data_IF_019640805836
#
_entry.id   IF_019640805836
#
_cell.length_a   1.000
_cell.length_b   1.000
_cell.length_c   1.000
_cell.angle_alpha   90.00
_cell.angle_beta   90.00
_cell.angle_gamma   90.00
#
_symmetry.space_group_name_H-M   'P 1'
#
loop_
_entity.id
_entity.type
_entity.pdbx_description
1 polymer ?
#
# COMPACT_ATOMS: atom_id res chain seq x y z
N UNK A 1 -31.88 -9.47 -2.35
CA UNK A 1 -30.50 -8.51 -2.79
C UNK A 1 -30.35 -8.95 -3.87
N UNK A 2 -30.16 -8.14 -5.05
CA UNK A 2 -29.59 -8.03 -6.30
C UNK A 2 -28.02 -7.28 -6.11
N UNK A 3 -27.16 -8.77 -5.85
CA UNK A 3 -26.04 -9.10 -5.83
C UNK A 3 -25.07 -8.47 -7.30
N UNK A 4 -24.53 -7.33 -7.29
CA UNK A 4 -23.85 -6.82 -8.07
C UNK A 4 -22.50 -7.71 -8.02
N UNK A 5 -22.18 -8.95 -9.46
CA UNK A 5 -20.75 -9.46 -8.97
C UNK A 5 -20.21 -8.66 -9.57
N UNK A 6 -19.03 -8.40 -8.30
CA UNK A 6 -18.00 -7.69 -8.98
C UNK A 6 -16.81 -8.12 -10.35
N UNK A 7 -17.33 -9.79 -10.19
CA UNK A 7 -16.58 -10.25 -11.63
C UNK A 7 -16.97 -9.51 -12.94
N UNK A 8 -18.54 -9.23 -12.69
CA UNK A 8 -19.36 -8.81 -13.40
C UNK A 8 -18.94 -7.29 -14.13
N UNK A 9 -18.20 -6.88 -13.63
CA UNK A 9 -17.97 -5.02 -13.60
C UNK A 9 -16.98 -5.08 -15.04
N UNK A 10 -17.04 -3.74 -15.53
CA UNK A 10 -15.59 -3.67 -16.57
C UNK A 10 -14.35 -3.73 -15.92
N UNK A 11 -13.40 -4.35 -16.15
CA UNK A 11 -12.19 -4.15 -15.77
C UNK A 11 -11.51 -2.72 -15.16
N UNK A 12 -12.05 -1.94 -15.96
CA UNK A 12 -11.16 -0.63 -15.41
C UNK A 12 -11.69 -0.14 -13.79
N UNK A 13 -12.96 -0.13 -13.80
CA UNK A 13 -14.18 -0.61 -12.31
C UNK A 13 -12.93 -1.62 -11.54
N UNK A 14 -12.95 -2.42 -11.58
CA UNK A 14 -12.68 -3.63 -11.39
C UNK A 14 -11.09 -3.60 -10.09
N UNK A 15 -10.38 -2.65 -11.02
CA UNK A 15 -8.88 -2.11 -11.19
C UNK A 15 -8.97 -1.40 -9.75
N UNK A 16 -9.73 -0.52 -9.81
CA UNK A 16 -9.64 0.92 -9.01
C UNK A 16 -10.73 0.29 -7.65
N UNK A 17 -11.77 -0.95 -7.64
CA UNK A 17 -12.17 -1.50 -6.29
C UNK A 17 -10.69 -1.89 -6.01
N UNK A 18 -9.95 -3.00 -6.29
CA UNK A 18 -8.56 -2.96 -6.09
C UNK A 18 -7.52 -2.04 -5.27
N UNK A 19 -7.63 -1.10 -6.17
CA UNK A 19 -6.65 0.05 -5.30
C UNK A 19 -6.98 0.44 -4.66
N UNK A 20 -8.37 0.80 -4.30
CA UNK A 20 -9.42 1.06 -3.10
C UNK A 20 -9.30 0.31 -1.73
N UNK A 21 -9.09 -1.36 -2.20
CA UNK A 21 -8.97 -2.22 -1.15
C UNK A 21 -7.45 -2.37 -0.49
N UNK A 22 -6.86 -2.05 -1.63
CA UNK A 22 -5.17 -2.11 -1.23
C UNK A 22 -4.81 -0.99 -0.09
N UNK A 23 -5.55 0.05 -0.43
CA UNK A 23 -5.61 1.29 0.26
C UNK A 23 -6.03 1.20 2.09
N UNK A 24 -6.80 0.15 1.90
CA UNK A 24 -7.77 0.13 3.16
C UNK A 24 -7.62 -0.83 3.95
N UNK A 25 -7.72 -2.30 3.44
CA UNK A 25 -7.87 -3.61 4.00
C UNK A 25 -6.52 -4.40 3.19
N UNK A 26 -5.46 -4.54 4.12
CA UNK A 26 -4.37 -6.17 3.46
C UNK A 26 -5.80 -7.34 3.53
N UNK A 27 -6.67 -7.37 4.84
CA UNK A 27 -7.09 -8.82 4.62
C UNK A 27 -8.19 -8.95 3.48
N UNK A 28 -8.44 -7.90 3.01
CA UNK A 28 -9.09 -7.88 1.77
C UNK A 28 -8.67 -8.28 0.84
N UNK A 29 -7.85 -7.31 -0.12
CA UNK A 29 -6.74 -7.10 -0.68
C UNK A 29 -5.95 -9.20 -1.37
N UNK A 30 -6.01 -9.60 -0.18
CA UNK A 30 -5.57 -11.29 0.22
C UNK A 30 -6.78 -11.77 -0.26
N UNK A 31 -8.34 -11.67 -0.04
CA UNK A 31 -9.16 -12.14 -0.52
C UNK A 31 -9.60 -12.05 -1.33
N UNK A 32 -9.03 -10.87 -2.39
CA UNK A 32 -9.83 -10.36 -3.67
C UNK A 32 -8.62 -11.24 -4.38
N UNK A 33 -7.59 -11.36 -3.99
CA UNK A 33 -6.68 -12.02 -4.68
C UNK A 33 -6.62 -13.81 -4.51
N UNK A 34 -7.46 -14.70 -3.54
CA UNK A 34 -7.72 -15.74 -3.29
C UNK A 34 -8.98 -15.97 -4.54
N UNK A 35 -9.98 -15.04 -4.73
CA UNK A 35 -11.22 -15.22 -5.20
C UNK A 35 -11.10 -15.63 -6.76
N UNK A 36 -10.63 -14.90 -7.76
CA UNK A 36 -10.35 -15.28 -8.81
C UNK A 36 -9.14 -15.32 -9.70
N UNK A 37 -8.52 -15.80 -10.70
CA UNK A 37 -7.38 -15.29 -11.41
C UNK A 37 -7.40 -13.84 -11.90
N UNK A 38 -8.39 -13.50 -12.61
CA UNK A 38 -8.56 -12.33 -12.97
C UNK A 38 -8.68 -11.07 -11.87
N UNK A 39 -9.24 -11.06 -10.78
CA UNK A 39 -8.68 -10.32 -9.29
C UNK A 39 -7.51 -10.70 -8.77
N UNK A 40 -6.93 -11.72 -9.03
CA UNK A 40 -5.45 -11.94 -8.94
C UNK A 40 -4.36 -11.05 -9.69
N UNK A 41 -4.46 -11.13 -10.68
CA UNK A 41 -4.06 -10.14 -11.55
C UNK A 41 -4.33 -8.71 -11.73
N UNK A 42 -5.12 -8.19 -11.49
CA UNK A 42 -5.44 -6.94 -10.77
C UNK A 42 -4.72 -6.53 -9.90
N UNK A 43 -4.76 -7.11 -8.60
CA UNK A 43 -4.06 -6.90 -7.55
C UNK A 43 -2.73 -6.77 -7.70
N UNK A 44 -1.86 -7.28 -8.71
CA UNK A 44 -0.55 -7.53 -9.17
C UNK A 44 -0.08 -6.52 -9.95
N UNK A 45 -1.00 -5.29 -10.39
CA UNK A 45 -0.66 -4.54 -10.75
C UNK A 45 -0.25 -3.04 -10.12
N UNK A 46 0.56 -2.06 -11.12
CA UNK A 46 2.10 -1.63 -10.28
C UNK A 46 0.74 -0.44 -9.19
N UNK A 47 -0.21 0.20 -9.96
CA UNK A 47 -1.42 1.06 -9.58
C UNK A 47 -1.50 0.16 -7.57
N UNK A 48 -1.52 -0.89 -7.97
CA UNK A 48 -2.11 -1.44 -6.21
C UNK A 48 -0.68 -1.27 -5.85
N UNK A 49 0.13 -1.43 -6.01
CA UNK A 49 1.75 -0.95 -5.03
C UNK A 49 1.72 0.22 -4.77
N UNK A 50 1.45 1.11 -5.35
CA UNK A 50 1.55 2.36 -5.11
C UNK A 50 0.55 2.68 -3.92
N UNK A 51 -0.94 2.16 -4.04
CA UNK A 51 -1.72 2.50 -2.71
C UNK A 51 -1.86 1.36 -1.52
N UNK A 52 -0.92 0.51 -2.32
CA UNK A 52 -1.19 -0.22 -0.42
C UNK A 52 -0.85 0.12 0.56
N UNK A 53 -1.53 -0.10 1.52
CA UNK A 53 -0.84 0.60 2.73
C UNK A 53 -0.07 -0.76 3.51
N UNK A 54 1.13 -0.65 3.55
CA UNK A 54 2.19 -1.22 4.34
C UNK A 54 1.71 -0.75 5.32
N UNK A 55 1.71 -0.22 6.07
CA UNK A 55 1.43 0.13 7.69
C UNK A 55 0.26 -0.85 8.24
N UNK A 56 0.14 -0.78 7.51
CA UNK A 56 -1.15 -2.05 8.06
C UNK A 56 -1.32 -3.29 7.97
N UNK A 57 0.25 -3.83 7.44
CA UNK A 57 0.46 -5.22 7.78
C UNK A 57 1.28 -5.54 8.63
N UNK A 58 0.59 -6.92 9.27
CA UNK A 58 1.73 -6.86 10.61
C UNK A 58 2.90 -7.53 10.39
N UNK A 59 3.45 -6.49 10.60
CA UNK A 59 4.91 -6.75 10.91
C UNK A 59 5.92 -7.87 11.65
N UNK A 60 5.10 -7.80 12.39
CA UNK A 60 5.64 -9.32 12.88
C UNK A 60 5.43 -10.60 12.49
N UNK A 61 4.80 -10.81 11.20
CA UNK A 61 5.25 -11.90 10.36
C UNK A 61 5.71 -11.28 9.09
N UNK A 62 6.51 -12.02 9.19
CA UNK A 62 7.63 -11.60 8.12
C UNK A 62 7.07 -11.38 6.75
N UNK A 63 7.73 -10.00 6.56
CA UNK A 63 6.54 -8.91 5.38
C UNK A 63 7.79 -9.69 4.22
N UNK A 64 6.66 -9.99 3.21
CA UNK A 64 7.57 -10.31 1.87
C UNK A 64 8.76 -9.01 1.23
N UNK A 65 10.18 -9.74 1.80
CA UNK A 65 10.99 -8.43 0.65
C UNK A 65 10.63 -8.20 -0.74
N UNK A 66 9.86 -8.88 -1.37
CA UNK A 66 9.60 -9.16 -2.62
C UNK A 66 8.64 -7.84 -2.40
N UNK A 67 7.63 -7.73 -1.87
CA UNK A 67 6.14 -6.76 -1.74
C UNK A 67 7.07 -5.33 -1.59
N UNK A 68 7.65 -4.93 -0.47
CA UNK A 68 7.85 -4.25 0.02
C UNK A 68 8.71 -3.34 -1.05
N UNK A 69 9.92 -4.34 -1.67
CA UNK A 69 10.71 -3.48 -3.20
C UNK A 69 9.31 -2.99 -4.07
N UNK A 70 8.50 -3.96 -4.60
CA UNK A 70 7.11 -3.48 -5.18
C UNK A 70 7.19 -2.20 -5.24
N UNK A 71 6.46 -2.24 -3.45
CA UNK A 71 5.75 -0.85 -3.19
C UNK A 71 6.86 0.23 -3.03
N UNK A 72 7.96 0.02 -2.88
CA UNK A 72 8.96 1.28 -2.80
C UNK A 72 9.27 1.54 -4.59
N UNK A 73 9.25 0.77 -5.33
CA UNK A 73 9.84 1.03 -7.17
C UNK A 73 8.18 1.85 -7.39
N UNK A 74 7.23 1.93 -7.08
CA UNK A 74 5.70 2.50 -7.43
C UNK A 74 5.11 3.60 -6.84
N UNK A 75 6.94 4.23 -5.38
CA UNK A 75 6.91 5.49 -4.97
C UNK A 75 5.78 5.30 -3.77
N UNK A 76 5.39 4.38 -3.07
CA UNK A 76 4.58 3.90 -2.24
C UNK A 76 4.51 5.18 -1.14
N UNK A 77 3.59 5.75 -0.85
CA UNK A 77 3.95 6.56 0.67
C UNK A 77 4.45 5.80 1.71
N UNK A 78 3.28 4.88 2.04
CA UNK A 78 4.03 4.28 3.46
C UNK A 78 5.64 3.90 3.32
N UNK A 79 5.85 3.25 2.47
CA UNK A 79 7.21 2.59 1.97
C UNK A 79 7.93 3.82 2.21
N UNK A 80 8.28 4.93 1.64
CA UNK A 80 8.94 6.10 1.59
C UNK A 80 8.66 6.86 3.49
N UNK A 81 7.76 6.75 3.92
CA UNK A 81 7.59 6.97 5.34
C UNK A 81 8.39 6.26 6.17
N UNK A 82 8.36 4.77 6.18
CA UNK A 82 9.11 3.50 6.99
C UNK A 82 10.62 3.65 6.70
N UNK A 83 11.23 3.85 5.32
CA UNK A 83 12.42 4.46 4.92
C UNK A 83 12.77 5.59 5.93
N UNK A 84 12.13 6.55 5.68
CA UNK A 84 12.50 7.90 6.57
C UNK A 84 12.58 7.74 7.91
N UNK A 85 11.85 7.14 8.47
CA UNK A 85 11.63 6.42 9.73
C UNK A 85 12.85 5.89 9.90
N UNK A 86 13.63 4.88 9.74
CA UNK A 86 14.63 3.99 9.65
C UNK A 86 16.16 4.89 9.29
N UNK A 87 15.79 5.94 8.42
CA UNK A 87 16.92 6.79 8.27
C UNK A 87 17.19 7.61 9.60
N UNK A 88 15.92 8.18 10.22
CA UNK A 88 16.50 9.17 11.02
C UNK A 88 16.50 8.45 12.24
N UNK A 89 15.85 7.27 12.88
CA UNK A 89 15.48 6.81 14.26
C UNK A 89 17.34 5.67 14.40
N UNK A 90 17.10 4.80 12.61
CA UNK A 90 18.34 3.83 12.91
C UNK A 90 19.50 4.30 12.90
N UNK A 91 19.96 5.24 11.67
CA UNK A 91 21.05 5.18 11.01
C UNK A 91 20.96 6.78 11.49
N UNK A 92 20.32 7.53 12.34
CA UNK A 92 20.59 8.90 12.85
C UNK A 92 20.79 9.94 11.27
N UNK A 93 20.87 9.46 10.43
CA UNK A 93 20.57 10.24 9.62
C UNK A 93 19.29 11.17 9.21
N UNK A 94 19.31 12.12 10.43
CA UNK A 94 17.97 13.18 10.63
C UNK A 94 17.46 14.14 9.27
N UNK A 95 18.33 14.77 8.00
CA UNK A 95 18.07 15.10 7.38
C UNK A 95 17.20 14.15 6.04
N UNK A 96 18.11 13.33 5.86
CA UNK A 96 17.75 12.71 5.01
C UNK A 96 16.26 11.63 5.38
N UNK A 97 16.54 11.60 6.49
CA UNK A 97 14.92 10.86 6.94
C UNK A 97 13.70 11.64 7.30
N UNK A 98 14.41 12.71 7.15
CA UNK A 98 13.29 13.89 7.25
C UNK A 98 13.16 14.17 5.74
N UNK A 99 13.78 13.95 4.51
CA UNK A 99 13.13 14.70 3.09
C UNK A 99 12.55 13.43 2.92
N UNK A 100 12.60 11.91 3.52
CA UNK A 100 11.88 11.13 2.56
C UNK A 100 10.17 11.17 3.20
N UNK A 101 10.29 11.15 5.07
CA UNK A 101 8.77 11.99 5.40
C UNK A 101 8.17 12.59 4.84
N UNK A 102 8.75 14.00 4.51
CA UNK A 102 8.37 15.19 3.94
C UNK A 102 7.55 14.59 2.32
N UNK A 103 8.37 13.61 1.81
CA UNK A 103 7.77 13.47 0.36
C UNK A 103 6.75 11.94 1.07
N UNK A 104 6.60 11.35 1.25
CA UNK A 104 5.71 10.67 1.85
C UNK A 104 4.62 11.61 2.03
N UNK A 105 4.10 12.45 3.12
CA UNK A 105 3.26 13.55 3.21
C UNK A 105 2.54 14.19 2.02
N UNK A 106 3.89 14.90 1.67
CA UNK A 106 3.02 15.48 -0.03
C UNK A 106 2.54 14.31 -0.88
N UNK A 107 2.88 13.37 -0.67
CA UNK A 107 1.88 12.58 -1.42
C UNK A 107 0.44 11.36 -1.07
N UNK A 108 0.59 11.46 0.55
CA UNK A 108 -0.51 10.75 0.69
C UNK A 108 -0.48 11.51 2.57
N UNK A 109 -1.57 12.52 2.75
CA UNK A 109 -2.07 13.35 4.28
C UNK A 109 -2.62 12.53 5.00
N UNK A 110 -2.82 11.07 4.82
CA UNK A 110 -3.10 10.09 5.79
C UNK A 110 -1.83 9.53 6.34
N UNK A 111 -0.70 9.59 5.94
CA UNK A 111 0.32 8.97 6.79
C UNK A 111 0.17 10.47 8.30
N UNK A 112 -0.17 11.74 7.59
CA UNK A 112 -0.21 12.97 9.16
C UNK A 112 -0.75 12.53 10.02
N UNK A 113 -1.72 11.13 9.55
CA UNK A 113 -2.64 11.05 10.86
C UNK A 113 -1.60 9.95 12.33
N UNK A 114 -0.32 9.59 11.69
CA UNK A 114 -0.37 8.83 12.41
C UNK A 114 1.07 9.31 13.48
N UNK A 115 0.90 10.99 13.44
CA UNK A 115 1.68 11.38 14.39
C UNK A 115 0.85 12.38 15.35
N UNK A 116 -0.51 12.41 15.19
CA UNK A 116 -1.35 12.65 16.27
C UNK A 116 -2.13 12.44 17.19
N UNK A 117 -1.88 10.93 17.66
CA UNK A 117 -2.56 10.54 18.06
C UNK A 117 -1.36 10.05 19.36
#
# INVERSE_FOLDING_TARGET
>A
MNYFPLLKLPEEIKGLVVERVARNSFQDLYGLKASSKSMKALAERRGVYHFYDVLSVPWGLNMPSSLLKSCYAEGNPSTLYIKGVQFFLSFGLKEEGLSFMKRAEMQDVSVLCIHTQ
#
